data_IF_612807087282
#
_entry.id   IF_612807087282
#
_cell.length_a   1.000
_cell.length_b   1.000
_cell.length_c   1.000
_cell.angle_alpha   90.00
_cell.angle_beta   90.00
_cell.angle_gamma   90.00
#
_symmetry.space_group_name_H-M   'P 1'
#
loop_
_entity.id
_entity.type
_entity.pdbx_description
1 polymer ?
#
# COMPACT_ATOMS: atom_id res chain seq x y z
N UNK A 1 -39.40 57.33 -19.72
CA UNK A 1 -40.93 56.83 -20.80
C UNK A 1 -39.87 56.63 -22.27
N UNK A 2 -38.76 55.53 -21.50
CA UNK A 2 -38.08 55.35 -22.65
C UNK A 2 -38.42 53.42 -23.20
N UNK A 3 -39.16 52.90 -22.44
CA UNK A 3 -39.28 51.41 -22.75
C UNK A 3 -41.18 51.16 -23.27
N UNK A 4 -41.43 51.80 -23.15
CA UNK A 4 -43.17 51.96 -22.79
C UNK A 4 -43.45 51.49 -24.17
N UNK A 5 -44.44 50.40 -24.72
CA UNK A 5 -44.79 50.20 -26.00
C UNK A 5 -44.18 49.40 -27.35
N UNK A 6 -42.47 49.70 -26.22
CA UNK A 6 -41.17 48.64 -27.29
C UNK A 6 -41.57 46.73 -27.44
N UNK A 7 -41.86 46.24 -28.20
CA UNK A 7 -41.59 44.95 -28.27
C UNK A 7 -40.28 44.57 -27.22
N UNK A 8 -40.36 43.51 -26.94
CA UNK A 8 -38.94 42.93 -25.80
C UNK A 8 -37.83 42.70 -26.86
N UNK A 9 -38.06 42.48 -27.95
CA UNK A 9 -37.21 41.74 -28.64
C UNK A 9 -36.12 43.05 -29.11
N UNK A 10 -36.60 44.10 -29.25
CA UNK A 10 -36.31 45.63 -29.50
C UNK A 10 -35.89 45.93 -28.40
N UNK A 11 -35.68 45.81 -27.65
CA UNK A 11 -34.95 46.54 -25.96
C UNK A 11 -33.53 45.75 -26.31
N UNK A 12 -32.06 46.76 -25.98
CA UNK A 12 -31.24 46.48 -25.79
C UNK A 12 -30.85 45.55 -24.77
N UNK A 13 -29.99 44.76 -24.76
CA UNK A 13 -29.36 43.65 -24.29
C UNK A 13 -28.41 44.35 -22.59
N UNK A 14 -28.15 45.50 -22.92
CA UNK A 14 -27.67 45.93 -21.46
C UNK A 14 -28.89 46.70 -20.59
N UNK A 15 -29.97 46.64 -20.83
CA UNK A 15 -30.76 47.06 -19.81
C UNK A 15 -31.25 45.70 -19.34
N UNK A 16 -30.69 44.79 -19.62
CA UNK A 16 -31.55 43.13 -18.83
C UNK A 16 -30.15 42.89 -17.70
N UNK A 17 -30.38 42.45 -16.62
CA UNK A 17 -29.51 41.69 -15.62
C UNK A 17 -29.01 40.71 -16.21
N UNK A 18 -27.64 40.17 -15.72
CA UNK A 18 -27.13 39.61 -16.50
C UNK A 18 -27.40 37.64 -16.11
N UNK A 19 -28.36 37.42 -17.37
CA UNK A 19 -28.62 36.20 -17.25
C UNK A 19 -30.28 35.92 -16.92
N UNK A 20 -30.66 36.78 -17.02
CA UNK A 20 -32.29 37.37 -17.21
C UNK A 20 -32.83 38.14 -18.31
N UNK A 21 -32.10 38.27 -19.33
CA UNK A 21 -32.50 38.77 -20.90
C UNK A 21 -33.92 37.78 -21.25
N UNK A 22 -34.83 37.98 -21.62
CA UNK A 22 -35.64 37.29 -22.41
C UNK A 22 -35.69 36.25 -23.52
N UNK A 23 -35.81 34.99 -23.36
CA UNK A 23 -35.18 34.37 -24.85
C UNK A 23 -35.63 34.67 -26.45
N UNK A 24 -36.17 35.82 -26.37
CA UNK A 24 -36.39 36.46 -27.91
C UNK A 24 -35.20 37.73 -27.96
N UNK A 25 -34.95 38.20 -27.30
CA UNK A 25 -33.46 39.19 -26.88
C UNK A 25 -32.03 38.89 -26.73
N UNK A 26 -32.14 37.46 -26.85
CA UNK A 26 -30.45 36.81 -27.30
C UNK A 26 -30.92 36.62 -29.08
N UNK A 27 -29.51 36.50 -29.71
CA UNK A 27 -29.47 36.27 -30.62
C UNK A 27 -29.89 34.90 -31.80
N UNK A 28 -30.51 34.80 -32.70
CA UNK A 28 -31.46 33.33 -33.43
C UNK A 28 -29.97 32.45 -33.02
N UNK A 29 -29.02 32.09 -33.10
CA UNK A 29 -27.84 31.62 -33.08
C UNK A 29 -27.58 30.83 -31.25
N UNK A 30 -27.76 31.70 -30.44
CA UNK A 30 -27.61 31.71 -29.12
C UNK A 30 -29.13 30.67 -28.44
N UNK A 31 -30.29 31.18 -28.79
CA UNK A 31 -31.39 30.52 -28.74
C UNK A 31 -31.41 29.27 -29.45
N UNK A 32 -31.01 29.06 -30.39
CA UNK A 32 -30.82 27.73 -30.91
C UNK A 32 -29.84 26.47 -30.20
N UNK A 33 -28.78 27.35 -29.87
CA UNK A 33 -28.39 26.39 -28.76
C UNK A 33 -28.59 26.37 -27.81
N UNK A 34 -29.33 26.75 -27.05
CA UNK A 34 -30.43 26.76 -25.85
C UNK A 34 -31.05 25.69 -26.21
N UNK A 35 -31.94 26.00 -27.02
CA UNK A 35 -32.94 24.81 -27.57
C UNK A 35 -32.43 23.79 -27.61
N UNK A 36 -31.04 23.41 -28.39
CA UNK A 36 -29.98 22.44 -28.68
C UNK A 36 -29.74 21.12 -27.14
N UNK A 37 -29.24 22.47 -26.35
CA UNK A 37 -28.89 21.98 -24.91
C UNK A 37 -30.22 21.46 -24.36
N UNK A 38 -31.49 21.99 -24.43
CA UNK A 38 -32.44 21.94 -23.65
C UNK A 38 -33.35 20.65 -24.29
N UNK A 39 -33.13 20.64 -25.59
CA UNK A 39 -33.45 19.00 -26.27
C UNK A 39 -32.78 17.97 -25.59
N UNK A 40 -31.30 17.92 -25.22
CA UNK A 40 -30.62 17.29 -24.68
C UNK A 40 -30.83 16.44 -23.77
N UNK A 41 -30.89 17.73 -23.09
CA UNK A 41 -31.13 17.70 -21.38
C UNK A 41 -33.03 16.54 -21.28
N UNK A 42 -33.67 17.27 -21.71
CA UNK A 42 -35.39 16.59 -21.86
C UNK A 42 -35.05 15.11 -22.75
N UNK A 43 -34.65 15.11 -23.67
CA UNK A 43 -34.05 13.79 -24.17
C UNK A 43 -33.27 12.55 -23.17
N UNK A 44 -32.31 12.97 -22.46
CA UNK A 44 -31.49 12.83 -20.99
C UNK A 44 -33.07 12.39 -20.28
N UNK A 45 -33.68 13.78 -19.05
CA UNK A 45 -34.56 13.47 -18.46
C UNK A 45 -35.62 11.87 -18.88
N UNK A 46 -36.20 12.21 -20.17
CA UNK A 46 -36.50 11.21 -20.36
C UNK A 46 -36.65 9.42 -20.59
N UNK A 47 -35.05 9.03 -20.69
CA UNK A 47 -34.38 8.32 -20.85
C UNK A 47 -34.26 7.54 -19.17
N UNK A 48 -33.80 8.70 -18.37
CA UNK A 48 -33.64 8.66 -16.72
C UNK A 48 -34.88 8.12 -16.51
N UNK A 49 -36.29 8.77 -16.76
CA UNK A 49 -37.51 8.28 -16.67
C UNK A 49 -37.74 6.69 -16.68
N UNK A 50 -37.91 6.14 -17.91
CA UNK A 50 -37.63 4.71 -18.06
C UNK A 50 -37.25 3.77 -17.92
N UNK A 51 -35.75 4.31 -17.69
CA UNK A 51 -34.75 3.39 -16.71
C UNK A 51 -35.30 2.95 -15.72
N UNK A 52 -35.62 4.20 -14.26
CA UNK A 52 -35.99 4.49 -13.17
C UNK A 52 -37.39 3.38 -13.09
N UNK A 53 -38.36 3.53 -14.03
CA UNK A 53 -40.06 2.81 -14.05
C UNK A 53 -39.29 1.29 -14.54
N UNK A 54 -38.26 1.14 -15.57
CA UNK A 54 -37.79 -0.78 -15.69
C UNK A 54 -36.98 -0.94 -14.28
N UNK A 55 -36.51 -0.30 -13.58
CA UNK A 55 -36.03 -0.49 -12.19
C UNK A 55 -36.69 -0.19 -11.16
N UNK A 56 -37.56 -0.19 -11.52
CA UNK A 56 -38.67 0.11 -9.82
C UNK A 56 -38.33 -0.86 -9.07
N UNK A 57 -38.46 -2.23 -9.13
CA UNK A 57 -38.39 -3.18 -7.97
C UNK A 57 -37.13 -2.89 -7.54
N UNK A 58 -36.00 -3.01 -7.97
CA UNK A 58 -34.23 -2.82 -7.72
C UNK A 58 -34.57 -1.52 -6.92
N UNK A 59 -35.33 -0.28 -7.32
CA UNK A 59 -35.04 0.57 -6.49
C UNK A 59 -35.98 0.24 -5.25
N UNK A 60 -36.82 0.13 -5.16
CA UNK A 60 -37.34 -0.30 -3.80
C UNK A 60 -36.29 -1.35 -3.07
N UNK A 61 -36.07 -2.08 -3.75
CA UNK A 61 -35.01 -3.38 -3.14
C UNK A 61 -33.68 -2.34 -2.32
N UNK A 62 -33.16 -1.52 -3.18
CA UNK A 62 -32.13 -0.94 -2.87
C UNK A 62 -32.33 0.31 -1.54
N UNK A 63 -33.33 0.60 -1.51
CA UNK A 63 -33.82 1.46 -0.50
C UNK A 63 -34.06 0.78 0.32
N UNK A 64 -34.62 -0.48 0.48
CA UNK A 64 -35.03 -1.06 1.70
C UNK A 64 -33.76 -2.01 2.28
N UNK A 65 -32.91 -2.11 1.72
CA UNK A 65 -31.46 -2.17 1.81
C UNK A 65 -30.34 -1.31 2.70
N UNK A 66 -30.83 0.24 1.97
CA UNK A 66 -30.21 1.02 2.68
C UNK A 66 -31.19 1.36 4.08
N UNK A 67 -31.83 1.20 4.22
CA UNK A 67 -32.69 1.39 5.57
C UNK A 67 -32.27 0.23 6.81
N UNK A 68 -32.29 -1.34 6.31
CA UNK A 68 -31.85 -2.12 6.81
C UNK A 68 -30.57 -1.69 7.75
N UNK A 69 -29.59 -1.21 6.68
CA UNK A 69 -28.51 -1.22 6.94
C UNK A 69 -28.08 0.15 7.92
N UNK A 70 -28.80 0.74 8.14
CA UNK A 70 -28.82 2.28 9.16
C UNK A 70 -29.50 1.77 10.47
N UNK A 71 -30.25 0.58 10.35
CA UNK A 71 -30.41 0.15 11.73
C UNK A 71 -30.13 -0.85 12.16
N UNK A 72 -28.68 -1.29 11.66
CA UNK A 72 -27.70 -2.30 12.14
C UNK A 72 -26.67 -1.94 13.00
N UNK A 73 -26.14 -2.82 13.46
CA UNK A 73 -25.28 -2.86 14.69
C UNK A 73 -23.99 -3.41 13.93
N UNK A 74 -23.09 -2.29 14.92
CA UNK A 74 -21.68 -2.66 14.01
C UNK A 74 -20.82 -4.11 13.55
N UNK A 75 -21.34 -4.71 14.54
CA UNK A 75 -21.12 -6.63 14.03
C UNK A 75 -21.92 -7.22 13.10
N UNK A 76 -22.89 -6.89 13.01
CA UNK A 76 -23.35 -7.26 11.74
C UNK A 76 -23.36 -6.79 10.74
N UNK A 77 -22.74 -5.45 10.66
CA UNK A 77 -22.07 -4.56 9.28
C UNK A 77 -20.79 -4.97 8.82
N UNK A 78 -20.15 -5.81 10.06
CA UNK A 78 -18.87 -6.58 9.86
C UNK A 78 -18.91 -7.65 9.30
N UNK A 79 -19.99 -8.29 9.41
CA UNK A 79 -20.08 -9.75 8.69
C UNK A 79 -20.59 -9.58 7.86
N UNK A 80 -21.26 -9.12 7.08
CA UNK A 80 -22.25 -8.56 5.76
C UNK A 80 -21.27 -8.08 4.89
N UNK A 81 -19.96 -7.80 5.43
CA UNK A 81 -19.06 -6.59 4.95
C UNK A 81 -18.13 -7.93 4.29
N UNK A 82 -17.48 -9.08 5.09
CA UNK A 82 -16.91 -10.20 5.28
C UNK A 82 -17.86 -11.40 4.10
N UNK A 83 -18.68 -11.42 4.41
CA UNK A 83 -19.68 -11.96 3.45
C UNK A 83 -19.55 -11.96 2.00
N UNK A 84 -19.23 -10.32 1.34
CA UNK A 84 -19.50 -9.46 0.06
C UNK A 84 -18.49 -9.96 -0.46
N UNK A 85 -17.34 -9.99 0.90
CA UNK A 85 -15.89 -9.95 0.04
C UNK A 85 -15.83 -11.23 -0.20
N UNK A 86 -16.34 -12.36 0.64
CA UNK A 86 -16.21 -13.85 0.20
C UNK A 86 -16.88 -13.99 -0.97
N UNK A 87 -17.96 -13.66 -1.53
CA UNK A 87 -19.00 -13.61 -2.64
C UNK A 87 -18.15 -13.26 -3.93
N UNK A 88 -17.14 -12.17 -3.60
CA UNK A 88 -16.34 -11.42 -4.96
C UNK A 88 -14.93 -11.87 -5.02
N UNK A 89 -14.92 -12.82 -3.97
CA UNK A 89 -13.63 -14.13 -4.30
C UNK A 89 -14.69 -15.75 -4.81
N UNK A 90 -15.11 -15.72 -4.81
CA UNK A 90 -16.08 -16.98 -5.65
C UNK A 90 -16.18 -16.99 -6.61
N UNK A 91 -16.64 -15.36 -7.69
CA UNK A 91 -16.44 -15.39 -9.04
C UNK A 91 -15.43 -15.22 -9.60
N UNK A 92 -14.10 -15.05 -8.67
CA UNK A 92 -12.60 -14.85 -9.34
C UNK A 92 -12.42 -16.07 -9.32
N UNK A 93 -12.79 -17.02 -8.77
CA UNK A 93 -12.54 -18.57 -8.50
C UNK A 93 -12.66 -19.55 -9.78
N UNK A 94 -13.27 -18.86 -10.25
CA UNK A 94 -14.50 -20.24 -11.10
C UNK A 94 -13.58 -20.12 -12.66
N UNK A 95 -12.98 -18.91 -13.08
CA UNK A 95 -12.31 -18.73 -13.94
C UNK A 95 -10.67 -18.87 -13.82
N UNK A 96 -10.47 -19.65 -12.75
CA UNK A 96 -9.09 -20.45 -12.77
C UNK A 96 -8.25 -21.82 -12.91
N UNK A 97 -9.27 -22.41 -13.58
CA UNK A 97 -9.13 -24.09 -14.07
C UNK A 97 -8.78 -24.19 -15.48
N UNK A 98 -8.79 -23.16 -15.76
CA UNK A 98 -7.81 -23.24 -17.85
C UNK A 98 -6.49 -23.65 -17.67
N UNK A 99 -6.22 -24.86 -17.82
CA UNK A 99 -5.29 -25.00 -17.44
C UNK A 99 -3.77 -24.34 -18.94
N UNK A 100 -3.28 -23.38 -18.05
CA UNK A 100 -2.22 -22.52 -18.48
C UNK A 100 -1.12 -23.06 -18.79
N UNK A 101 -0.96 -23.44 -20.60
CA UNK A 101 0.27 -24.02 -20.98
C UNK A 101 1.06 -23.46 -20.99
N UNK A 102 2.60 -23.60 -19.63
CA UNK A 102 3.70 -23.04 -19.73
C UNK A 102 4.76 -23.91 -19.86
N UNK A 103 5.17 -23.71 -21.17
CA UNK A 103 6.27 -25.30 -21.80
C UNK A 103 7.90 -24.47 -21.21
N UNK A 104 8.07 -23.34 -20.28
CA UNK A 104 9.39 -22.92 -20.31
C UNK A 104 9.40 -23.08 -18.74
N UNK A 105 8.06 -23.46 -17.79
CA UNK A 105 7.89 -23.58 -16.41
C UNK A 105 8.51 -22.01 -15.74
N UNK A 106 7.84 -21.09 -16.60
CA UNK A 106 8.66 -19.44 -16.14
C UNK A 106 8.04 -19.36 -15.08
N UNK A 107 8.36 -18.43 -14.23
CA UNK A 107 7.41 -18.11 -13.13
C UNK A 107 5.93 -17.81 -13.42
N UNK A 108 4.67 -17.59 -12.38
CA UNK A 108 3.23 -16.93 -12.86
C UNK A 108 3.65 -15.74 -12.21
N UNK A 109 3.12 -14.76 -12.86
CA UNK A 109 3.15 -13.32 -12.71
C UNK A 109 1.71 -13.50 -11.57
N UNK A 110 1.74 -11.80 -10.85
CA UNK A 110 0.57 -11.66 -10.49
C UNK A 110 -0.70 -12.09 -11.16
N UNK A 111 -0.67 -11.80 -12.29
CA UNK A 111 -2.03 -12.34 -13.01
C UNK A 111 -2.34 -13.55 -13.23
N UNK A 112 -1.78 -14.58 -12.86
CA UNK A 112 -2.00 -16.37 -12.33
C UNK A 112 -0.88 -16.72 -14.11
N UNK A 113 -0.95 -15.78 -15.54
CA UNK A 113 -0.06 -16.11 -16.39
C UNK A 113 1.21 -16.24 -16.20
N UNK A 114 1.86 -17.36 -17.41
CA UNK A 114 3.59 -17.11 -17.46
C UNK A 114 3.83 -15.47 -17.72
N UNK A 115 4.70 -15.19 -17.17
CA UNK A 115 5.72 -13.97 -16.95
C UNK A 115 6.05 -13.72 -18.85
N UNK A 116 6.43 -12.81 -19.23
CA UNK A 116 7.10 -12.66 -20.42
C UNK A 116 8.78 -13.49 -20.95
N UNK A 117 9.05 -14.02 -21.53
CA UNK A 117 10.74 -14.28 -21.01
C UNK A 117 11.46 -13.01 -21.38
N UNK A 118 11.14 -12.13 -21.60
CA UNK A 118 12.08 -10.71 -22.01
C UNK A 118 12.10 -10.37 -21.00
N UNK A 119 11.02 -10.48 -20.15
CA UNK A 119 10.89 -9.80 -18.53
C UNK A 119 11.25 -10.00 -17.61
N UNK A 120 11.40 -11.79 -17.92
CA UNK A 120 12.26 -12.61 -16.89
C UNK A 120 13.60 -12.60 -16.98
N UNK A 121 14.20 -12.33 -17.77
CA UNK A 121 15.22 -11.95 -18.32
C UNK A 121 15.93 -10.01 -17.73
N UNK A 122 15.10 -9.51 -18.18
CA UNK A 122 15.03 -8.03 -17.71
C UNK A 122 15.49 -7.92 -15.89
N UNK A 123 14.14 -8.46 -15.62
CA UNK A 123 14.66 -8.39 -14.23
C UNK A 123 15.05 -9.37 -13.27
N UNK A 124 16.34 -10.00 -14.24
CA UNK A 124 16.97 -11.37 -13.91
C UNK A 124 16.19 -12.44 -12.67
N UNK A 125 15.54 -12.84 -13.30
CA UNK A 125 14.78 -13.91 -12.78
C UNK A 125 15.21 -15.22 -13.01
N UNK A 126 16.17 -15.42 -13.69
CA UNK A 126 17.09 -16.31 -14.73
C UNK A 126 18.39 -16.39 -13.27
N UNK A 127 18.74 -15.43 -12.72
CA UNK A 127 19.35 -15.80 -12.02
C UNK A 127 19.31 -16.14 -10.35
N UNK A 128 19.96 -17.98 -10.38
CA UNK A 128 19.47 -18.74 -8.68
C UNK A 128 20.83 -18.27 -7.89
N UNK A 129 20.26 -17.30 -6.65
CA UNK A 129 21.40 -17.49 -5.12
C UNK A 129 20.98 -17.86 -4.57
N UNK A 130 21.90 -18.96 -3.79
CA UNK A 130 21.53 -20.05 -2.95
C UNK A 130 22.33 -19.36 -1.44
N UNK A 131 21.52 -19.43 -0.85
CA UNK A 131 21.85 -19.15 1.04
C UNK A 131 21.59 -20.10 1.91
N UNK A 132 23.30 -20.29 2.43
CA UNK A 132 23.10 -21.27 3.04
C UNK A 132 22.83 -21.50 4.60
N UNK A 133 22.73 -20.12 5.27
CA UNK A 133 22.49 -20.01 6.95
C UNK A 133 20.44 -20.25 6.70
N UNK A 134 19.78 -20.63 5.31
CA UNK A 134 18.63 -20.53 4.91
C UNK A 134 18.47 -22.09 5.00
N UNK A 135 19.54 -22.99 5.02
CA UNK A 135 19.50 -24.42 4.62
C UNK A 135 19.15 -24.46 3.27
N UNK A 136 20.20 -23.76 2.33
CA UNK A 136 20.58 -23.96 1.17
C UNK A 136 19.51 -23.25 0.07
N UNK A 137 18.27 -22.62 0.95
CA UNK A 137 17.46 -22.29 0.15
C UNK A 137 17.87 -21.14 -1.36
N UNK A 138 16.68 -21.71 -2.20
CA UNK A 138 17.80 -20.92 -3.89
C UNK A 138 16.31 -20.07 -3.89
N UNK A 139 16.53 -18.53 -3.99
CA UNK A 139 16.16 -17.26 -4.53
C UNK A 139 16.13 -16.89 -6.04
N UNK A 140 15.28 -16.68 -6.81
CA UNK A 140 15.47 -16.32 -8.22
C UNK A 140 15.67 -15.35 -8.19
N UNK A 141 16.33 -14.27 -8.83
CA UNK A 141 16.63 -12.81 -9.28
C UNK A 141 16.98 -12.05 -7.87
N UNK A 142 17.91 -11.20 -8.08
CA UNK A 142 18.32 -10.28 -7.21
C UNK A 142 17.01 -9.50 -6.16
N UNK A 143 16.27 -9.28 -6.44
CA UNK A 143 15.49 -8.51 -5.55
C UNK A 143 14.53 -9.60 -4.51
N UNK A 144 14.22 -10.91 -5.07
CA UNK A 144 13.96 -11.84 -4.38
C UNK A 144 14.87 -12.60 -3.07
N UNK A 145 16.29 -12.51 -3.65
CA UNK A 145 17.55 -12.59 -2.67
C UNK A 145 18.00 -11.13 -2.11
N UNK A 146 17.57 -10.04 -2.14
CA UNK A 146 17.88 -9.16 -1.28
C UNK A 146 16.82 -9.09 -0.30
N UNK A 147 15.20 -9.31 -0.14
CA UNK A 147 14.12 -9.22 0.38
C UNK A 147 14.22 -10.18 1.72
N UNK A 148 14.71 -11.64 1.31
CA UNK A 148 14.81 -12.85 2.44
C UNK A 148 15.93 -12.57 3.49
N UNK A 149 16.69 -11.51 3.19
CA UNK A 149 17.19 -11.56 4.63
C UNK A 149 17.00 -10.64 5.64
N UNK A 150 15.46 -10.13 5.25
CA UNK A 150 14.39 -9.62 6.30
C UNK A 150 13.25 -10.64 6.49
N UNK A 151 13.13 -11.76 5.78
CA UNK A 151 12.02 -12.87 5.89
C UNK A 151 12.86 -13.61 7.69
N UNK A 152 11.48 -14.05 7.49
CA UNK A 152 11.37 -14.99 9.13
C UNK A 152 12.40 -16.23 9.20
N UNK A 153 12.56 -16.86 7.97
CA UNK A 153 13.31 -18.13 7.61
C UNK A 153 15.06 -17.53 7.60
N UNK A 154 15.44 -16.62 7.31
CA UNK A 154 16.92 -15.96 7.68
C UNK A 154 16.61 -15.35 8.88
N UNK A 155 16.56 -14.56 8.96
CA UNK A 155 16.16 -14.01 10.62
C UNK A 155 16.37 -14.94 11.63
N UNK A 156 15.60 -16.29 11.31
CA UNK A 156 15.79 -17.32 12.30
C UNK A 156 16.97 -18.16 12.29
N UNK A 157 17.30 -18.18 10.79
CA UNK A 157 18.92 -19.17 10.74
C UNK A 157 20.12 -18.36 11.48
N UNK A 158 19.87 -16.58 11.57
CA UNK A 158 20.75 -15.76 12.13
C UNK A 158 20.77 -15.80 13.45
N UNK A 159 19.37 -16.04 14.12
CA UNK A 159 19.18 -16.14 15.23
C UNK A 159 19.70 -17.77 16.10
N UNK A 160 19.41 -18.57 15.27
CA UNK A 160 20.17 -20.13 16.02
C UNK A 160 21.50 -20.18 15.87
N UNK A 161 22.52 -18.98 14.92
CA UNK A 161 24.03 -19.00 14.87
C UNK A 161 24.36 -18.10 16.00
N UNK A 162 23.42 -17.26 17.06
CA UNK A 162 24.13 -16.60 17.97
C UNK A 162 24.09 -14.61 17.53
N UNK A 163 23.93 -14.85 16.27
CA UNK A 163 24.07 -13.52 15.18
C UNK A 163 23.15 -12.86 15.28
N UNK A 164 23.45 -11.24 15.58
CA UNK A 164 22.03 -10.28 15.47
C UNK A 164 21.93 -10.25 13.99
N UNK A 165 20.81 -10.45 13.64
CA UNK A 165 20.56 -9.15 12.38
C UNK A 165 20.32 -8.08 11.57
N UNK A 166 21.62 -7.70 11.56
CA UNK A 166 21.79 -6.16 11.47
C UNK A 166 22.29 -6.09 9.79
N UNK A 167 22.27 -4.64 9.38
CA UNK A 167 22.41 -4.12 7.93
C UNK A 167 23.78 -4.59 7.72
N UNK A 168 25.08 -5.10 8.54
CA UNK A 168 26.21 -5.22 8.30
C UNK A 168 26.51 -6.58 7.61
N UNK A 169 25.10 -7.53 7.89
CA UNK A 169 25.51 -9.32 7.63
C UNK A 169 24.35 -9.35 6.29
N UNK A 170 24.17 -8.21 5.53
CA UNK A 170 23.21 -7.87 4.06
C UNK A 170 24.79 -9.05 3.19
N UNK A 171 24.04 -9.53 2.66
CA UNK A 171 24.80 -10.19 1.14
C UNK A 171 25.67 -11.29 1.88
N UNK A 172 25.78 -11.65 3.25
CA UNK A 172 26.08 -13.11 3.70
C UNK A 172 25.57 -14.17 3.65
N UNK A 173 25.80 -14.94 2.91
CA UNK A 173 25.51 -16.18 2.93
C UNK A 173 25.89 -17.31 3.31
N UNK A 174 27.10 -17.57 3.55
CA UNK A 174 28.20 -18.20 3.61
C UNK A 174 27.87 -18.48 5.69
N UNK A 175 27.55 -19.67 6.17
CA UNK A 175 27.69 -19.59 7.80
C UNK A 175 29.31 -19.37 8.21
N UNK A 176 30.28 -20.01 7.79
CA UNK A 176 31.27 -19.70 7.67
C UNK A 176 32.09 -17.94 7.65
N UNK A 177 31.46 -17.39 6.76
CA UNK A 177 31.84 -15.80 7.04
C UNK A 177 31.11 -15.08 8.12
N UNK A 178 30.03 -15.47 8.16
CA UNK A 178 28.50 -14.73 9.00
C UNK A 178 29.74 -14.62 10.31
N UNK A 179 30.08 -15.96 10.65
CA UNK A 179 30.63 -16.76 12.14
C UNK A 179 32.18 -16.04 11.95
N UNK A 180 33.07 -15.57 10.94
CA UNK A 180 34.11 -14.62 10.78
C UNK A 180 33.95 -13.04 11.07
N UNK A 181 32.67 -12.86 10.28
CA UNK A 181 32.60 -11.62 10.35
C UNK A 181 31.97 -10.68 11.95
N UNK A 182 31.13 -11.75 12.36
CA UNK A 182 30.65 -11.59 13.80
C UNK A 182 32.36 -11.30 14.87
N UNK A 183 32.85 -12.53 14.65
CA UNK A 183 33.95 -12.10 15.80
C UNK A 183 34.65 -10.76 14.95
N UNK A 184 34.99 -10.79 14.19
CA UNK A 184 35.89 -9.60 13.88
C UNK A 184 34.93 -8.29 14.28
N UNK A 185 33.84 -7.86 14.31
CA UNK A 185 32.80 -7.30 14.77
C UNK A 185 32.61 -7.13 16.44
N UNK A 186 32.87 -8.11 16.59
CA UNK A 186 33.18 -8.12 18.10
C UNK A 186 34.23 -7.87 18.82
N UNK A 187 35.40 -8.02 18.08
CA UNK A 187 36.96 -7.62 18.46
C UNK A 187 36.87 -6.02 18.57
N UNK A 188 36.11 -5.60 17.30
CA UNK A 188 36.40 -4.15 17.06
C UNK A 188 35.67 -3.71 18.24
N UNK A 189 34.47 -3.93 18.68
CA UNK A 189 33.69 -3.20 19.38
C UNK A 189 33.96 -3.36 20.79
N UNK A 190 34.61 -4.35 21.44
CA UNK A 190 35.47 -4.52 22.77
C UNK A 190 36.79 -4.05 22.74
N UNK A 191 37.40 -3.57 21.80
CA UNK A 191 38.66 -2.65 21.80
C UNK A 191 38.32 -1.31 22.20
N UNK A 192 37.07 -0.95 21.28
CA UNK A 192 36.58 0.41 22.50
C UNK A 192 36.27 0.79 22.92
N UNK A 193 36.08 -0.52 24.25
CA UNK A 193 35.59 -0.30 25.62
C UNK A 193 36.92 -0.26 26.52
N UNK A 194 37.94 -1.05 26.24
CA UNK A 194 38.91 -0.78 26.93
C UNK A 194 40.00 -0.20 27.17
N UNK A 195 39.56 1.13 26.58
CA UNK A 195 40.41 2.49 26.78
C UNK A 195 39.39 3.27 28.21
N UNK A 196 38.52 2.05 28.98
CA UNK A 196 37.85 3.10 29.91
C UNK A 196 37.98 2.35 31.17
N UNK A 197 38.87 1.94 31.53
CA UNK A 197 39.51 0.74 32.49
C UNK A 197 39.93 2.16 33.71
N UNK A 198 39.23 3.35 34.04
CA UNK A 198 39.37 3.69 35.24
C UNK A 198 39.75 3.34 36.12
N UNK A 199 41.16 3.19 36.58
CA UNK A 199 41.87 3.02 38.15
C UNK A 199 41.49 4.43 39.09
N UNK A 200 40.97 3.66 40.10
CA UNK A 200 40.42 4.39 41.40
C UNK A 200 41.25 4.20 42.74
N UNK A 201 41.99 4.86 42.90
CA UNK A 201 43.37 4.98 44.63
C UNK A 201 42.05 5.44 45.80
N UNK A 202 42.46 4.44 46.77
CA UNK A 202 41.59 4.70 48.29
C UNK A 202 42.66 5.43 48.95
N UNK A 203 42.25 5.84 50.01
CA UNK A 203 42.82 6.67 50.79
C UNK A 203 43.78 5.87 51.50
N UNK A 204 44.24 4.50 51.43
CA UNK A 204 45.27 3.20 51.41
C UNK A 204 46.32 3.59 50.27
N UNK A 205 45.83 4.02 49.30
CA UNK A 205 46.66 3.15 48.14
C UNK A 205 46.21 2.25 47.37
N UNK A 206 45.36 1.72 47.61
CA UNK A 206 44.87 0.42 46.87
C UNK A 206 44.04 1.06 45.35
N UNK A 207 44.62 0.12 44.27
CA UNK A 207 44.08 0.53 43.18
C UNK A 207 43.07 -0.58 42.59
N UNK A 208 41.60 0.08 42.45
CA UNK A 208 40.72 -0.43 41.68
C UNK A 208 40.24 -0.34 40.46
N UNK A 209 39.33 -1.25 40.52
CA UNK A 209 38.54 -0.78 38.80
C UNK A 209 37.25 0.04 39.82
N UNK A 210 36.86 0.95 38.87
CA UNK A 210 35.66 1.42 39.10
C UNK A 210 34.40 0.98 39.94
N UNK A 211 34.48 -0.12 39.55
CA UNK A 211 32.76 -1.12 39.90
C UNK A 211 33.69 -1.13 41.16
N UNK A 212 34.49 -1.67 41.57
CA UNK A 212 34.92 -2.22 43.00
C UNK A 212 35.16 -1.25 44.00
N UNK A 213 35.58 0.00 43.34
CA UNK A 213 35.50 1.20 43.91
C UNK A 213 34.52 1.81 44.34
N UNK A 214 33.64 1.47 43.86
CA UNK A 214 31.78 1.83 44.21
C UNK A 214 31.58 0.80 45.15
N UNK A 215 31.52 -0.35 44.53
CA UNK A 215 30.99 -1.39 45.76
C UNK A 215 31.81 -1.21 46.95
N UNK A 216 33.11 -0.76 47.56
CA UNK A 216 33.81 -0.80 48.76
C UNK A 216 33.06 0.30 49.60
N UNK A 217 32.85 1.68 48.54
CA UNK A 217 32.59 3.00 49.37
C UNK A 217 30.53 2.73 49.12
N UNK A 218 29.71 2.02 48.46
CA UNK A 218 28.49 1.96 49.30
C UNK A 218 28.76 1.06 50.41
N UNK A 219 29.50 -0.12 50.50
CA UNK A 219 29.66 -1.07 51.43
C UNK A 219 30.38 -0.37 52.73
N UNK A 220 31.14 1.15 52.62
CA UNK A 220 31.83 1.61 53.83
C UNK A 220 33.24 1.71 54.25
N UNK A 221 33.28 0.49 52.77
CA UNK A 221 34.85 -0.39 53.19
C UNK A 221 36.13 0.80 52.55
N UNK A 222 35.64 1.86 51.81
CA UNK A 222 36.62 2.59 52.00
C UNK A 222 36.09 4.14 51.37
#
# INVERSE_FOLDING_TARGET
>A
MMTKGKPLESLDRKLFAKGSAPAAALPEQEREKQRAAARQSARLEGRVLLVVQMLGSVIDDTVANVEKKQARTYDELQVELEEAQEEELDEDSDEEDEYIYNPLKLPLGWDGKPIPYWLYKLHGLNQEFKCEICGNASYWGRRAFERHFKEWRHVNGMRALGIPNNKNFYEVTKIDDALALHKTLLERQSAGTRDLEEEFEDAQGNVYDKKTFEDFKRQGLV
#
